data_IF_216178823357
#
_entry.id   IF_216178823357
#
_cell.length_a   1.000
_cell.length_b   1.000
_cell.length_c   1.000
_cell.angle_alpha   90.00
_cell.angle_beta   90.00
_cell.angle_gamma   90.00
#
_symmetry.space_group_name_H-M   'P 1'
#
loop_
_entity.id
_entity.type
_entity.pdbx_description
1 polymer ?
#
# COMPACT_ATOMS: atom_id res chain seq x y z
N UNK A 1 23.54 72.28 8.28
CA UNK A 1 22.45 72.41 8.79
C UNK A 1 21.20 71.61 9.07
N UNK A 2 20.79 70.18 9.91
CA UNK A 2 19.62 69.58 9.23
C UNK A 2 18.27 70.04 9.66
N UNK A 3 17.46 69.43 8.47
CA UNK A 3 16.12 70.25 8.27
C UNK A 3 15.37 69.70 9.30
N UNK A 4 14.32 70.61 10.24
CA UNK A 4 13.61 69.91 11.23
C UNK A 4 12.48 69.29 11.18
N UNK A 5 12.48 67.76 11.16
CA UNK A 5 11.50 66.67 10.53
C UNK A 5 11.85 65.23 9.63
N UNK A 6 13.52 65.72 9.24
CA UNK A 6 13.80 64.48 8.58
C UNK A 6 14.60 63.44 9.87
N UNK A 7 14.06 62.55 10.08
CA UNK A 7 14.45 61.46 10.61
C UNK A 7 15.55 61.26 11.05
N UNK A 8 16.84 61.15 12.04
CA UNK A 8 18.40 61.03 12.36
C UNK A 8 18.41 59.78 11.75
N UNK A 9 20.03 60.30 11.24
CA UNK A 9 20.71 58.34 10.34
C UNK A 9 20.25 57.46 11.81
N UNK A 10 20.50 57.72 12.71
CA UNK A 10 20.71 57.23 14.65
C UNK A 10 19.00 56.17 14.22
N UNK A 11 18.17 57.18 13.97
CA UNK A 11 16.24 56.67 14.07
C UNK A 11 16.49 55.66 12.89
N UNK A 12 17.18 56.08 11.74
CA UNK A 12 16.73 55.30 10.27
C UNK A 12 17.18 53.79 10.29
N UNK A 13 18.60 54.15 11.33
CA UNK A 13 19.00 52.68 11.34
C UNK A 13 18.50 51.51 12.57
N UNK A 14 18.31 52.33 13.71
CA UNK A 14 17.03 51.69 14.49
C UNK A 14 16.21 51.02 14.10
N UNK A 15 15.63 51.49 13.12
CA UNK A 15 14.26 51.47 11.93
C UNK A 15 14.32 49.94 11.25
N UNK A 16 15.79 50.24 10.43
CA UNK A 16 16.15 49.29 9.95
C UNK A 16 16.19 47.89 10.38
N UNK A 17 17.07 48.19 11.56
CA UNK A 17 17.38 46.73 12.59
C UNK A 17 16.23 46.51 12.63
N UNK A 18 15.11 47.07 12.94
CA UNK A 18 13.84 46.22 13.84
C UNK A 18 13.36 45.87 12.46
N UNK A 19 13.08 46.34 11.33
CA UNK A 19 12.30 46.00 10.10
C UNK A 19 12.91 44.48 9.59
N UNK A 20 14.39 44.43 9.98
CA UNK A 20 15.28 43.54 10.04
C UNK A 20 14.68 41.95 10.37
N UNK A 21 14.60 42.37 12.03
CA UNK A 21 14.54 41.61 12.89
C UNK A 21 13.10 40.89 12.96
N UNK A 22 11.69 42.04 12.44
CA UNK A 22 10.60 41.44 12.23
C UNK A 22 10.58 40.47 11.12
N UNK A 23 11.02 40.96 10.23
CA UNK A 23 11.13 40.30 8.71
C UNK A 23 12.06 38.58 8.77
N UNK A 24 12.96 38.62 9.87
CA UNK A 24 13.82 37.65 9.85
C UNK A 24 12.17 36.31 10.92
N UNK A 25 11.72 37.41 11.83
CA UNK A 25 10.50 36.14 12.40
C UNK A 25 9.82 35.85 11.44
N UNK A 26 9.10 36.82 10.50
CA UNK A 26 7.89 36.43 10.09
C UNK A 26 8.40 35.18 8.77
N UNK A 27 9.34 35.66 7.86
CA UNK A 27 10.30 34.10 7.29
C UNK A 27 10.60 33.03 7.87
N UNK A 28 10.73 32.83 9.49
CA UNK A 28 11.00 31.83 10.07
C UNK A 28 9.94 31.36 10.19
N UNK A 29 8.48 32.42 10.37
CA UNK A 29 7.19 32.00 10.76
C UNK A 29 6.19 31.30 9.18
N UNK A 30 6.86 31.86 7.71
CA UNK A 30 6.39 31.65 6.78
C UNK A 30 6.90 29.78 6.62
N UNK A 31 8.25 29.50 6.25
CA UNK A 31 8.83 28.16 6.38
C UNK A 31 8.38 27.37 7.33
N UNK A 32 7.98 27.58 8.66
CA UNK A 32 7.21 26.67 9.64
C UNK A 32 5.86 26.21 8.90
N UNK A 33 4.95 27.49 8.62
CA UNK A 33 3.49 27.13 7.79
C UNK A 33 3.21 26.50 6.40
N UNK A 34 4.58 26.65 6.06
CA UNK A 34 5.02 25.67 4.65
C UNK A 34 4.67 24.23 4.71
N UNK A 35 6.24 24.29 5.64
CA UNK A 35 5.73 22.77 6.05
C UNK A 35 4.81 21.82 6.62
N UNK A 36 3.87 22.51 7.75
CA UNK A 36 3.45 21.80 8.16
C UNK A 36 1.92 21.79 7.39
N UNK A 37 1.74 22.71 6.09
CA UNK A 37 0.90 22.81 5.09
C UNK A 37 1.28 21.05 4.23
N UNK A 38 2.41 21.09 3.90
CA UNK A 38 3.02 20.12 2.86
C UNK A 38 2.37 19.05 3.99
N UNK A 39 2.69 18.74 5.28
CA UNK A 39 2.97 17.36 6.12
C UNK A 39 1.29 17.24 6.20
N UNK A 40 0.38 18.27 6.22
CA UNK A 40 -1.20 17.91 5.54
C UNK A 40 -1.78 17.55 4.96
N UNK A 41 -1.25 17.94 3.46
CA UNK A 41 -1.57 17.70 2.12
C UNK A 41 -1.26 16.42 2.08
N UNK A 42 0.57 15.64 2.54
CA UNK A 42 0.56 14.47 2.95
C UNK A 42 -0.30 13.34 3.23
N UNK A 43 -0.56 13.91 4.52
CA UNK A 43 -1.64 13.13 5.80
C UNK A 43 -2.98 12.83 4.98
N UNK A 44 -3.48 13.94 3.94
CA UNK A 44 -4.79 14.07 3.51
C UNK A 44 -4.72 13.23 1.95
N UNK A 45 -3.96 13.29 1.29
CA UNK A 45 -4.00 13.08 -0.27
C UNK A 45 -3.05 12.32 -0.15
N UNK A 46 -1.90 11.99 0.23
CA UNK A 46 -0.50 10.72 -0.09
C UNK A 46 -1.62 9.14 -0.08
N UNK A 47 -0.91 8.82 -0.84
CA UNK A 47 -1.96 6.89 -1.28
C UNK A 47 -1.66 6.57 0.46
N UNK A 48 -2.64 5.75 0.62
CA UNK A 48 -2.18 5.07 1.67
C UNK A 48 -1.69 3.21 1.23
N UNK A 49 -1.55 3.50 -0.09
CA UNK A 49 -1.02 1.92 -0.29
C UNK A 49 0.72 2.41 -0.27
N UNK A 50 1.27 1.20 -0.11
CA UNK A 50 2.66 1.01 0.14
C UNK A 50 3.11 1.10 -1.34
N UNK A 51 2.75 1.58 -2.05
CA UNK A 51 3.20 1.33 -3.58
C UNK A 51 3.75 2.80 -3.88
N UNK A 52 5.05 2.61 -3.54
CA UNK A 52 6.31 4.00 -3.48
C UNK A 52 6.06 3.98 -5.42
N UNK A 53 6.08 5.27 -5.62
CA UNK A 53 5.87 5.98 -6.93
C UNK A 53 7.46 5.54 -7.61
N UNK A 54 8.48 5.51 -6.50
CA UNK A 54 9.77 5.02 -7.05
C UNK A 54 10.47 4.11 -6.72
N UNK A 55 9.76 2.93 -7.23
CA UNK A 55 9.91 1.60 -7.48
C UNK A 55 10.77 1.46 -8.55
N UNK A 56 12.52 1.41 -8.40
CA UNK A 56 13.60 0.85 -9.05
C UNK A 56 13.35 -0.57 -8.83
N UNK A 57 12.47 -1.13 -8.66
CA UNK A 57 11.91 -3.05 -8.36
C UNK A 57 10.39 -2.73 -9.36
N UNK A 58 9.86 -1.86 -9.79
CA UNK A 58 8.69 -2.05 -10.45
C UNK A 58 8.48 -3.06 -12.19
N UNK A 59 9.67 -3.71 -12.02
CA UNK A 59 9.80 -4.65 -13.61
C UNK A 59 8.23 -5.47 -13.67
N UNK A 60 8.24 -6.29 -12.46
CA UNK A 60 7.26 -7.23 -12.21
C UNK A 60 5.99 -6.85 -12.32
N UNK A 61 5.73 -5.44 -12.12
CA UNK A 61 4.55 -4.83 -12.27
C UNK A 61 4.04 -4.15 -13.78
N UNK A 62 5.54 -3.74 -14.39
CA UNK A 62 5.34 -3.02 -15.84
C UNK A 62 5.02 -4.07 -16.71
N UNK A 63 5.52 -5.73 -16.31
CA UNK A 63 5.69 -6.92 -17.26
C UNK A 63 4.30 -6.89 -16.73
N UNK A 64 3.70 -7.05 -16.16
CA UNK A 64 2.19 -7.36 -15.69
C UNK A 64 1.28 -6.55 -16.68
N UNK A 65 1.34 -5.40 -16.79
CA UNK A 65 0.85 -4.11 -17.06
C UNK A 65 0.66 -4.36 -18.71
N UNK A 66 2.35 -4.41 -19.47
CA UNK A 66 2.16 -4.65 -20.75
C UNK A 66 1.58 -5.81 -21.24
N UNK A 67 1.74 -7.26 -20.63
CA UNK A 67 0.46 -7.98 -21.11
C UNK A 67 -0.44 -7.77 -21.01
N UNK A 68 -1.26 -7.08 -20.59
CA UNK A 68 -2.56 -6.22 -20.21
C UNK A 68 -2.76 -5.48 -21.12
N UNK A 69 -2.29 -4.81 -21.81
CA UNK A 69 -1.75 -4.03 -22.56
C UNK A 69 -1.82 -4.77 -24.54
N UNK A 70 -1.55 -6.14 -24.26
CA UNK A 70 -0.85 -6.56 -25.55
C UNK A 70 -2.12 -7.36 -26.64
N UNK A 71 -3.55 -6.89 -25.98
CA UNK A 71 -4.34 -7.50 -27.09
C UNK A 71 -4.58 -6.18 -28.15
N UNK A 72 -4.02 -6.00 -29.22
CA UNK A 72 -3.77 -5.82 -30.29
C UNK A 72 -2.04 -5.37 -30.59
N UNK A 73 -1.70 -6.44 -31.71
CA UNK A 73 -0.97 -6.54 -32.94
C UNK A 73 0.49 -5.39 -33.06
N UNK A 74 1.60 -6.35 -32.45
CA UNK A 74 2.62 -6.64 -33.68
C UNK A 74 3.06 -7.82 -33.15
N UNK A 75 2.83 -8.67 -33.99
CA UNK A 75 4.08 -10.17 -34.27
C UNK A 75 4.77 -9.57 -34.75
N UNK A 76 5.57 -9.04 -34.03
CA UNK A 76 7.29 -9.01 -34.36
C UNK A 76 7.91 -10.27 -35.21
N UNK A 77 8.33 -10.65 -36.69
CA UNK A 77 8.39 -11.26 -37.20
C UNK A 77 10.30 -11.89 -37.01
N UNK A 78 10.33 -12.46 -35.79
CA UNK A 78 11.70 -12.71 -35.45
C UNK A 78 12.14 -13.81 -36.48
N UNK A 79 13.23 -13.64 -37.33
CA UNK A 79 13.89 -14.47 -38.28
C UNK A 79 13.86 -16.09 -37.31
N UNK A 80 13.76 -16.96 -38.56
CA UNK A 80 13.67 -18.12 -38.09
C UNK A 80 15.00 -18.75 -37.89
N UNK A 81 15.22 -19.32 -36.56
CA UNK A 81 16.60 -19.76 -36.11
C UNK A 81 16.63 -21.18 -36.11
N UNK A 82 16.21 -21.43 -36.49
CA UNK A 82 16.36 -23.39 -36.89
C UNK A 82 16.25 -23.69 -35.44
N UNK A 83 15.55 -23.36 -34.23
CA UNK A 83 15.93 -23.88 -33.37
C UNK A 83 14.62 -24.72 -33.05
N UNK A 84 13.98 -26.40 -32.41
CA UNK A 84 12.95 -26.33 -32.50
C UNK A 84 11.96 -25.01 -31.24
N UNK A 85 11.03 -25.16 -32.07
CA UNK A 85 9.91 -24.36 -31.36
C UNK A 85 9.85 -24.44 -30.02
N UNK A 86 9.96 -23.97 -28.73
CA UNK A 86 9.40 -24.41 -27.66
C UNK A 86 7.97 -24.42 -27.20
N UNK A 87 6.93 -25.15 -27.41
CA UNK A 87 5.67 -24.66 -27.60
C UNK A 87 5.56 -23.60 -25.79
N UNK A 88 4.32 -22.48 -26.44
CA UNK A 88 4.84 -21.13 -24.95
C UNK A 88 3.69 -21.97 -24.25
N UNK A 89 3.94 -22.29 -23.17
CA UNK A 89 3.12 -22.93 -21.96
C UNK A 89 2.12 -22.50 -22.06
N UNK A 90 0.46 -22.52 -22.58
CA UNK A 90 -1.05 -22.39 -22.36
C UNK A 90 -0.82 -21.32 -20.97
N UNK A 91 -1.23 -20.16 -21.42
CA UNK A 91 -1.51 -19.35 -20.38
C UNK A 91 -1.91 -19.49 -19.02
N UNK A 92 -1.74 -19.93 -18.15
CA UNK A 92 -1.86 -20.46 -17.00
C UNK A 92 -2.76 -19.48 -16.31
N UNK A 93 -4.56 -19.90 -16.57
CA UNK A 93 -5.48 -19.19 -16.06
C UNK A 93 -5.48 -17.88 -14.51
N UNK A 94 -5.40 -17.67 -15.02
CA UNK A 94 -5.75 -16.29 -13.93
C UNK A 94 -6.31 -16.40 -12.49
N UNK A 95 -6.31 -16.42 -11.78
CA UNK A 95 -6.84 -16.64 -10.22
C UNK A 95 -6.27 -17.19 -9.12
N UNK A 96 -6.89 -17.23 -8.06
CA UNK A 96 -6.43 -17.66 -6.90
C UNK A 96 -5.90 -19.76 -7.02
N UNK A 97 -5.12 -19.51 -7.14
CA UNK A 97 -4.43 -21.65 -6.79
C UNK A 97 -5.45 -21.77 -5.75
N UNK A 98 -5.59 -23.27 -5.98
CA UNK A 98 -6.80 -23.65 -4.93
C UNK A 98 -5.82 -24.38 -3.86
N UNK A 99 -5.86 -24.14 -2.44
CA UNK A 99 -4.82 -24.75 -1.34
C UNK A 99 -4.10 -26.06 -1.83
N UNK A 100 -3.28 -26.61 -1.98
CA UNK A 100 -2.55 -28.04 -2.58
C UNK A 100 -3.05 -29.33 -1.65
N UNK A 101 -3.64 -30.25 -2.23
CA UNK A 101 -4.05 -30.72 -1.78
C UNK A 101 -3.66 -32.24 -0.90
N UNK A 102 -2.30 -31.95 -0.82
CA UNK A 102 -1.43 -32.79 0.11
C UNK A 102 -1.58 -32.14 1.90
N UNK A 103 -2.38 -30.82 2.07
CA UNK A 103 -2.38 -30.65 3.10
C UNK A 103 -3.09 -31.06 4.03
N UNK A 104 -3.61 -31.43 5.09
CA UNK A 104 -4.50 -32.22 5.82
C UNK A 104 -5.75 -30.72 5.86
N UNK A 105 -6.83 -31.29 5.66
CA UNK A 105 -7.61 -30.72 5.71
C UNK A 105 -8.88 -31.06 7.27
N UNK A 106 -8.44 -29.79 7.98
CA UNK A 106 -9.52 -29.63 8.87
C UNK A 106 -10.57 -29.18 9.64
N UNK A 107 -11.55 -30.02 9.42
CA UNK A 107 -13.43 -29.45 9.33
C UNK A 107 -13.58 -28.82 10.82
N UNK A 108 -13.75 -27.50 10.89
CA UNK A 108 -14.37 -26.46 12.03
C UNK A 108 -15.95 -26.41 11.75
N UNK A 109 -16.99 -26.65 12.55
CA UNK A 109 -18.01 -26.70 12.39
C UNK A 109 -18.70 -25.93 13.27
N UNK A 110 -18.98 -24.77 12.81
CA UNK A 110 -20.06 -23.18 13.59
C UNK A 110 -20.92 -23.37 13.38
N UNK A 111 -21.55 -23.89 14.74
CA UNK A 111 -23.05 -24.17 14.36
C UNK A 111 -24.07 -23.63 15.95
N UNK A 112 -25.04 -23.33 15.61
CA UNK A 112 -25.86 -23.15 16.77
C UNK A 112 -26.09 -23.54 18.13
N UNK A 113 -26.13 -23.45 19.29
CA UNK A 113 -26.13 -23.89 20.41
C UNK A 113 -27.35 -24.60 20.02
N UNK A 114 -27.76 -26.06 21.02
CA UNK A 114 -29.00 -27.11 20.82
C UNK A 114 -29.98 -26.44 21.42
N UNK A 115 -30.05 -25.56 22.44
CA UNK A 115 -31.17 -24.92 22.94
C UNK A 115 -32.02 -23.56 21.67
N UNK A 116 -31.52 -23.01 21.06
CA UNK A 116 -31.28 -22.49 19.57
C UNK A 116 -32.09 -23.11 18.54
N UNK A 117 -31.96 -24.76 18.42
CA UNK A 117 -32.31 -25.55 17.21
C UNK A 117 -33.50 -25.34 17.20
N UNK A 118 -34.25 -25.00 18.00
CA UNK A 118 -36.30 -25.14 17.73
C UNK A 118 -36.53 -24.24 17.50
N UNK A 119 -37.49 -23.88 16.36
CA UNK A 119 -38.25 -23.06 15.95
C UNK A 119 -38.61 -21.60 16.76
N UNK A 120 -39.06 -20.90 16.92
CA UNK A 120 -39.37 -20.03 17.40
C UNK A 120 -41.09 -19.64 17.16
N UNK A 121 -41.50 -19.80 16.27
CA UNK A 121 -43.07 -20.24 15.49
C UNK A 121 -43.03 -21.52 16.21
N UNK A 122 -43.34 -22.92 15.86
CA UNK A 122 -43.94 -23.81 15.91
C UNK A 122 -42.53 -24.71 17.13
N UNK A 123 -42.15 -24.83 17.39
CA UNK A 123 -41.15 -25.46 18.46
C UNK A 123 -40.57 -26.86 17.59
N UNK A 124 -40.65 -26.38 16.59
CA UNK A 124 -40.11 -27.91 16.19
C UNK A 124 -38.61 -27.41 15.50
N UNK A 125 -37.40 -28.93 15.58
CA UNK A 125 -36.27 -28.76 15.62
C UNK A 125 -36.07 -28.07 13.57
N UNK A 126 -35.29 -27.48 13.77
CA UNK A 126 -34.67 -26.20 13.00
C UNK A 126 -34.01 -27.32 12.06
N UNK A 127 -33.57 -27.91 10.09
CA UNK A 127 -33.41 -28.30 9.87
C UNK A 127 -31.72 -27.45 9.26
N UNK A 128 -31.02 -28.32 9.13
CA UNK A 128 -29.42 -27.29 8.34
C UNK A 128 -29.63 -27.01 6.97
N UNK A 129 -29.80 -25.81 6.20
CA UNK A 129 -29.93 -25.64 4.97
C UNK A 129 -28.86 -25.08 4.51
N UNK A 130 -28.32 -25.57 3.70
CA UNK A 130 -26.71 -24.89 2.96
C UNK A 130 -25.19 -25.06 4.21
N UNK A 131 -24.36 -25.30 3.18
CA UNK A 131 -23.31 -24.77 3.90
C UNK A 131 -22.23 -24.53 3.15
N UNK A 132 -21.58 -23.23 3.28
CA UNK A 132 -21.00 -22.00 3.10
C UNK A 132 -19.26 -22.74 3.87
N UNK A 133 -18.55 -23.37 2.62
CA UNK A 133 -17.44 -24.05 3.27
C UNK A 133 -16.07 -22.86 2.14
N UNK A 134 -14.94 -22.21 3.60
CA UNK A 134 -14.10 -21.38 3.13
C UNK A 134 -12.58 -22.67 3.77
N UNK A 135 -11.63 -22.13 3.08
CA UNK A 135 -10.75 -22.78 3.06
C UNK A 135 -9.18 -21.84 3.52
N UNK A 136 -9.20 -21.92 4.50
CA UNK A 136 -7.70 -20.84 5.18
C UNK A 136 -6.46 -22.11 5.64
N UNK A 137 -5.46 -21.59 4.92
CA UNK A 137 -4.04 -21.48 5.51
C UNK A 137 -3.45 -21.69 7.06
N UNK A 138 -3.39 -22.67 7.65
CA UNK A 138 -2.45 -22.49 8.73
C UNK A 138 -0.91 -23.00 8.71
N UNK A 139 0.00 -21.98 9.55
CA UNK A 139 1.22 -22.16 9.01
C UNK A 139 1.73 -21.92 10.54
N UNK A 140 2.54 -22.88 11.08
CA UNK A 140 2.96 -23.40 12.61
C UNK A 140 5.18 -23.14 12.15
N UNK A 141 5.36 -21.76 12.47
CA UNK A 141 6.77 -21.62 12.53
C UNK A 141 7.53 -21.82 13.71
N UNK A 142 8.29 -22.55 13.14
CA UNK A 142 9.19 -23.23 14.34
C UNK A 142 10.42 -22.73 14.80
N UNK A 143 10.79 -21.73 15.55
CA UNK A 143 12.27 -20.93 15.51
C UNK A 143 12.74 -22.01 16.91
N UNK A 144 14.44 -22.04 16.30
CA UNK A 144 15.28 -22.84 17.37
C UNK A 144 16.65 -21.95 17.00
N UNK A 145 17.42 -21.96 18.67
CA UNK A 145 18.65 -21.12 18.47
C UNK A 145 19.68 -22.38 18.13
N UNK A 146 20.57 -22.16 17.60
CA UNK A 146 21.73 -23.27 17.27
C UNK A 146 23.42 -22.68 18.12
N UNK A 147 23.40 -23.16 19.21
CA UNK A 147 24.73 -23.16 19.67
C UNK A 147 25.86 -24.21 19.23
N UNK A 148 26.52 -23.72 18.34
CA UNK A 148 27.74 -24.24 17.81
C UNK A 148 28.91 -24.38 18.98
N UNK A 149 29.93 -24.95 19.33
CA UNK A 149 30.74 -24.95 20.73
C UNK A 149 31.76 -25.82 19.55
N UNK A 150 33.07 -24.98 19.68
CA UNK A 150 34.64 -25.55 19.12
C UNK A 150 35.43 -26.23 19.78
#
# INVERSE_FOLDING_TARGET
MIRPGEPTVEELMARIAALQAENRQLTERVVKLEEELVLARLHRFAPKSEKHVDRLFDEAEQVADDDASGEDGEVVHLPDTGLPSTERPEGKKRGRKPLPEHLPRERVEYDIAHDQKACPCCRHQMHRMGEAVTEQLHIEVKAKVLQNVR
#
